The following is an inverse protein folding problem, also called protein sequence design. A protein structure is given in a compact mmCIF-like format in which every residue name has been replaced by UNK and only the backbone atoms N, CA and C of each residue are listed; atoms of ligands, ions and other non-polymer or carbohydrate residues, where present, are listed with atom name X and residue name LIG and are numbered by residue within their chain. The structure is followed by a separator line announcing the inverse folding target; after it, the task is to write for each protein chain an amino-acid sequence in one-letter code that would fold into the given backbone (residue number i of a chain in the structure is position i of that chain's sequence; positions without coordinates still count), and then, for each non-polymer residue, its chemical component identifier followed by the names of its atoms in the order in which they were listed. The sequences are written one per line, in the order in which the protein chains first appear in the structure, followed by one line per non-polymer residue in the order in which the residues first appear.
data_IF_441148455689
#
_entry.id   IF_441148455689
#
_cell.length_a   1.000
_cell.length_b   1.000
_cell.length_c   1.000
_cell.angle_alpha   90.00
_cell.angle_beta   90.00
_cell.angle_gamma   90.00
#
_symmetry.space_group_name_H-M   'P 1'
#
loop_
_entity.id
_entity.type
_entity.pdbx_description
1 polymer ?
#
# COMPACT_ATOMS: atom_id res chain seq x y z
N UNK A 1 -25.12 -8.49 -5.05
CA UNK A 1 -24.46 -8.15 -5.82
C UNK A 1 -22.87 -7.67 -5.44
N UNK A 2 -23.36 -6.58 -4.70
CA UNK A 2 -21.92 -5.84 -3.66
C UNK A 2 -20.62 -6.58 -2.88
N UNK A 3 -21.89 -7.35 -2.00
CA UNK A 3 -20.55 -7.77 -0.84
C UNK A 3 -20.00 -9.27 -2.05
N UNK A 4 -20.44 -9.81 -3.18
CA UNK A 4 -19.92 -10.66 -3.74
C UNK A 4 -18.48 -10.00 -3.97
N UNK A 5 -18.17 -9.17 -4.86
CA UNK A 5 -17.57 -8.52 -5.13
C UNK A 5 -16.41 -7.90 -4.68
N UNK A 6 -16.83 -7.40 -3.61
CA UNK A 6 -16.01 -6.72 -2.40
C UNK A 6 -15.56 -8.12 -2.14
N UNK A 7 -16.04 -8.84 -1.57
CA UNK A 7 -15.63 -10.39 -0.80
C UNK A 7 -14.40 -10.90 -1.93
N UNK A 8 -14.34 -10.70 -3.37
CA UNK A 8 -13.75 -11.63 -4.40
C UNK A 8 -12.64 -10.49 -4.52
N UNK A 9 -13.08 -9.22 -4.69
CA UNK A 9 -11.57 -8.28 -4.29
C UNK A 9 -10.69 -8.28 -2.76
N UNK A 10 -11.24 -8.45 -2.04
CA UNK A 10 -10.70 -8.20 -0.85
C UNK A 10 -9.97 -9.76 -0.49
N UNK A 11 -10.31 -10.74 -1.18
CA UNK A 11 -9.83 -11.79 -0.97
C UNK A 11 -8.40 -12.23 -1.88
N UNK A 12 -8.81 -11.66 -2.63
CA UNK A 12 -7.49 -12.10 -3.76
C UNK A 12 -6.46 -10.58 -3.26
N UNK A 13 -6.97 -9.53 -3.21
CA UNK A 13 -6.06 -8.42 -2.43
C UNK A 13 -5.19 -9.03 -0.87
N UNK A 14 -5.68 -9.75 -0.10
CA UNK A 14 -5.35 -10.18 1.42
C UNK A 14 -4.14 -11.24 0.66
N UNK A 15 -4.86 -12.13 -0.25
CA UNK A 15 -3.54 -13.05 -0.82
C UNK A 15 -2.58 -12.93 -1.25
N UNK A 16 -2.94 -11.51 -1.94
CA UNK A 16 -1.51 -10.91 -2.30
C UNK A 16 -0.69 -10.35 -1.35
N UNK A 17 -1.20 -9.64 -0.51
CA UNK A 17 -0.24 -9.30 0.52
C UNK A 17 0.19 -10.22 1.07
N UNK A 18 -0.07 -11.15 1.43
CA UNK A 18 0.39 -12.59 2.32
C UNK A 18 1.16 -13.37 1.66
N UNK A 19 1.24 -13.43 0.27
CA UNK A 19 2.21 -13.96 -0.68
C UNK A 19 3.56 -13.21 -0.85
N UNK A 20 3.72 -11.64 -0.83
CA UNK A 20 4.50 -10.74 -0.76
C UNK A 20 5.18 -11.05 1.34
N UNK A 21 4.46 -11.10 1.79
CA UNK A 21 5.02 -11.63 3.50
C UNK A 21 4.83 -10.05 4.22
N UNK A 22 3.92 -9.92 3.88
CA UNK A 22 2.91 -8.69 4.03
C UNK A 22 2.08 -9.16 5.54
N UNK A 23 1.00 -8.42 6.41
CA UNK A 23 0.37 -8.86 7.32
C UNK A 23 -1.07 -7.79 6.98
N UNK A 24 -2.20 -8.13 7.38
CA UNK A 24 -3.05 -7.15 7.19
C UNK A 24 -3.70 -6.74 8.50
N UNK A 25 -3.81 -5.43 8.97
CA UNK A 25 -3.79 -4.96 10.29
C UNK A 25 -5.48 -4.72 9.99
N UNK A 26 -6.05 -4.84 9.41
CA UNK A 26 -7.42 -4.24 9.31
C UNK A 26 -7.91 -4.13 7.71
N UNK A 27 -9.55 -4.46 8.18
CA UNK A 27 -10.16 -4.07 6.57
C UNK A 27 -11.29 -3.02 7.24
N UNK A 28 -11.07 -1.84 6.45
CA UNK A 28 -12.11 -0.48 7.22
C UNK A 28 -13.25 -0.64 5.99
N UNK A 29 -13.75 -1.51 5.88
CA UNK A 29 -14.78 -1.73 4.47
C UNK A 29 -14.70 -1.00 3.31
N UNK A 30 -13.70 -0.10 2.81
CA UNK A 30 -13.77 0.06 1.65
C UNK A 30 -11.92 -0.03 1.13
N UNK A 31 -11.65 -0.48 2.40
CA UNK A 31 -10.00 -0.59 2.18
C UNK A 31 -9.21 -1.64 2.95
N UNK A 32 -8.12 -1.62 2.70
CA UNK A 32 -6.73 -2.19 3.60
C UNK A 32 -5.97 -1.80 4.14
N UNK A 33 -5.83 -1.88 4.92
CA UNK A 33 -4.45 -1.47 6.06
C UNK A 33 -3.40 -3.10 6.39
N UNK A 34 -2.07 -2.49 5.49
CA UNK A 34 -1.33 -3.86 6.16
C UNK A 34 0.71 -3.18 6.21
N UNK A 35 0.86 -4.21 6.60
CA UNK A 35 2.42 -4.03 7.10
C UNK A 35 3.45 -4.98 7.10
N UNK A 36 4.33 -4.27 6.34
CA UNK A 36 5.60 -5.14 5.89
C UNK A 36 6.78 -4.84 7.04
N UNK A 37 7.19 -6.01 7.95
CA UNK A 37 8.00 -5.64 8.70
C UNK A 37 9.83 -5.68 7.85
N UNK A 38 10.71 -5.73 8.53
CA UNK A 38 11.93 -6.11 8.46
C UNK A 38 11.97 -7.30 8.58
N UNK A 39 12.92 -8.07 7.83
CA UNK A 39 13.41 -9.85 8.36
C UNK A 39 13.98 -9.95 9.35
N UNK A 40 15.09 -9.18 9.32
CA UNK A 40 16.50 -9.23 9.79
C UNK A 40 16.84 -7.51 10.62
N UNK A 41 18.05 -7.53 11.76
CA UNK A 41 18.01 -6.58 12.32
C UNK A 41 18.99 -5.77 11.83
N UNK A 42 19.37 -5.87 10.54
CA UNK A 42 20.20 -5.27 9.65
C UNK A 42 19.27 -4.60 8.55
N UNK A 43 18.20 -5.17 8.31
CA UNK A 43 17.23 -4.47 7.26
C UNK A 43 16.85 -2.37 7.72
N UNK A 44 17.89 -1.94 6.26
CA UNK A 44 17.39 -0.75 6.97
C UNK A 44 15.65 -0.13 5.93
N UNK A 45 14.92 -1.14 5.96
CA UNK A 45 13.92 -1.00 5.39
C UNK A 45 13.51 -1.26 3.81
N UNK A 46 14.50 -1.15 3.22
CA UNK A 46 14.72 -1.63 1.84
C UNK A 46 13.84 -2.32 1.68
N UNK A 47 14.25 -3.61 2.07
CA UNK A 47 13.84 -5.01 1.76
C UNK A 47 12.02 -4.98 1.83
N UNK A 48 11.53 -4.60 3.01
CA UNK A 48 10.31 -4.15 3.52
C UNK A 48 9.70 -3.30 2.66
N UNK A 49 10.02 -2.28 2.32
CA UNK A 49 9.35 -1.21 1.08
C UNK A 49 9.53 -1.97 -0.97
N UNK A 50 10.31 -2.97 -0.97
CA UNK A 50 10.30 -3.48 -1.83
C UNK A 50 9.36 -4.64 -1.96
N UNK A 51 9.11 -5.14 -1.02
CA UNK A 51 8.14 -5.97 -1.00
C UNK A 51 6.81 -5.39 -0.91
N UNK A 52 6.30 -3.75 0.03
CA UNK A 52 5.53 -3.80 0.08
C UNK A 52 5.18 -3.04 -1.82
N UNK A 53 5.78 -2.15 -2.09
CA UNK A 53 5.84 -2.09 -3.77
C UNK A 53 5.56 -3.24 -4.30
N UNK A 54 6.24 -4.50 -4.79
CA UNK A 54 6.00 -5.06 -5.34
C UNK A 54 4.25 -5.49 -5.42
N UNK A 55 4.47 -5.79 -3.83
CA UNK A 55 2.51 -5.99 -3.44
C UNK A 55 1.22 -5.11 -4.08
N UNK A 56 1.70 -4.04 -4.11
CA UNK A 56 0.97 -3.13 -4.52
C UNK A 56 0.78 -3.28 -6.15
N UNK A 57 1.92 -3.05 -7.04
CA UNK A 57 1.76 -3.40 -8.73
C UNK A 57 1.40 -4.75 -8.83
N UNK A 58 1.25 -5.78 -8.25
CA UNK A 58 1.21 -6.80 -8.20
C UNK A 58 -0.80 -7.16 -8.02
N UNK A 59 -1.05 -6.26 -6.84
CA UNK A 59 -2.72 -6.22 -6.71
C UNK A 59 -3.34 -5.10 -7.79
N UNK A 60 -2.43 -4.20 -8.45
CA UNK A 60 -2.77 -3.17 -9.92
C UNK A 60 -3.09 -4.04 -10.59
N UNK A 61 -2.09 -5.37 -11.30
CA UNK A 61 -1.89 -6.36 -12.20
C UNK A 61 -3.24 -7.08 -11.65
N UNK A 62 -3.48 -7.68 -10.66
CA UNK A 62 -4.92 -8.85 -10.22
C UNK A 62 -6.04 -8.06 -10.41
N UNK A 63 -6.15 -6.83 -10.44
CA UNK A 63 -6.93 -6.08 -10.51
C UNK A 63 -7.34 -5.89 -11.73
N UNK A 64 -6.45 -5.77 -12.73
CA UNK A 64 -6.43 -5.06 -14.34
C UNK A 64 -7.14 -6.86 -14.98
N UNK A 65 -5.89 -7.80 -15.04
CA UNK A 65 -5.69 -8.65 -15.79
C UNK A 65 -6.74 -10.23 -14.77
N UNK A 66 -7.58 -9.87 -13.78
CA UNK A 66 -8.21 -11.03 -12.72
C UNK A 66 -9.48 -10.19 -12.68
N UNK A 67 -9.17 -9.46 -11.51
CA UNK A 67 -10.84 -8.88 -10.93
C UNK A 67 -11.69 -8.15 -11.93
N UNK A 68 -10.81 -7.30 -12.94
CA UNK A 68 -12.07 -6.51 -13.42
C UNK A 68 -12.40 -7.22 -14.72
N UNK A 69 -11.90 -7.69 -15.46
CA UNK A 69 -12.49 -9.26 -16.25
C UNK A 69 -13.86 -9.72 -15.72
N UNK A 70 -13.50 -10.24 -14.77
CA UNK A 70 -14.76 -10.92 -14.16
C UNK A 70 -15.77 -10.04 -14.10
N UNK A 71 -16.06 -8.69 -13.14
CA UNK A 71 -16.76 -7.64 -13.02
C UNK A 71 -17.62 -7.26 -14.43
N UNK A 72 -16.32 -7.29 -15.64
CA UNK A 72 -17.20 -7.22 -17.00
C UNK A 72 -17.92 -7.89 -17.56
N UNK A 73 -17.75 -9.31 -17.53
CA UNK A 73 -18.45 -10.47 -17.66
C UNK A 73 -19.88 -10.76 -17.09
N UNK A 74 -20.18 -9.60 -16.16
CA UNK A 74 -21.04 -9.68 -15.31
C UNK A 74 -21.77 -8.36 -15.22
N UNK A 75 -21.38 -7.83 -16.17
CA UNK A 75 -22.11 -6.18 -16.11
C UNK A 75 -21.95 -5.16 -14.87
N UNK A 76 -20.50 -5.20 -14.48
CA UNK A 76 -19.99 -4.23 -13.23
C UNK A 76 -19.00 -3.73 -13.82
N UNK A 77 -19.10 -2.63 -13.50
CA UNK A 77 -18.06 -1.78 -13.85
C UNK A 77 -16.59 -1.67 -13.05
N UNK A 78 -15.25 -1.94 -13.51
CA UNK A 78 -14.40 -2.91 -12.73
C UNK A 78 -13.63 -1.40 -11.45
N UNK A 79 -13.95 -2.34 -10.57
CA UNK A 79 -13.48 -1.34 -9.10
C UNK A 79 -11.78 -0.44 -9.55
N UNK A 80 -11.72 0.37 -9.13
CA UNK A 80 -10.65 1.32 -8.70
C UNK A 80 -10.20 1.49 -7.62
N UNK A 81 -8.92 1.58 -7.20
CA UNK A 81 -8.41 1.52 -5.75
C UNK A 81 -7.27 2.08 -6.28
N UNK A 82 -6.36 3.13 -4.48
CA UNK A 82 -5.37 3.70 -4.81
C UNK A 82 -4.40 2.94 -3.40
N UNK A 83 -3.72 2.84 -4.02
CA UNK A 83 -2.33 2.19 -2.92
C UNK A 83 -1.24 3.74 -2.26
N UNK A 84 -1.31 4.00 -1.05
CA UNK A 84 -0.47 4.93 -0.29
C UNK A 84 0.52 4.15 0.44
N UNK A 85 1.83 4.16 0.62
CA UNK A 85 3.09 3.90 1.83
C UNK A 85 4.04 4.57 2.04
N UNK A 86 4.50 4.30 3.40
CA UNK A 86 5.52 5.08 3.87
C UNK A 86 6.20 3.95 4.67
N UNK A 87 7.53 4.32 4.79
CA UNK A 87 8.49 3.74 6.01
C UNK A 87 8.87 4.13 7.22
N UNK A 88 9.22 3.42 8.13
CA UNK A 88 9.75 4.13 9.64
C UNK A 88 9.09 3.53 10.46
N UNK A 89 9.39 3.83 11.71
CA UNK A 89 8.94 2.91 12.89
C UNK A 89 7.50 3.11 13.06
N UNK A 90 6.88 1.77 13.83
CA UNK A 90 5.76 1.41 13.49
C UNK A 90 5.36 0.62 15.56
N UNK A 91 4.85 0.53 16.06
CA UNK A 91 3.73 -0.03 16.88
C UNK A 91 3.32 -1.23 16.71
N UNK A 92 3.08 -2.12 16.57
CA UNK A 92 2.21 -3.14 16.21
C UNK A 92 1.84 -3.45 17.90
N UNK A 93 0.55 -3.50 18.35
CA UNK A 93 -0.09 -3.43 19.63
C UNK A 93 -1.04 -4.25 19.70
N UNK A 94 -1.23 -4.93 20.86
CA UNK A 94 -2.63 -5.69 20.67
C UNK A 94 -3.68 -4.96 21.35
N UNK A 95 -4.83 -4.44 21.06
CA UNK A 95 -5.57 -3.52 21.62
C UNK A 95 -6.83 -3.97 21.77
N UNK A 96 -7.89 -4.02 22.89
CA UNK A 96 -9.22 -4.31 22.86
C UNK A 96 -9.77 -5.04 24.54
N UNK A 97 -10.53 -5.51 24.41
CA UNK A 97 -11.05 -6.45 25.60
C UNK A 97 -11.04 -7.60 25.72
N UNK A 98 -9.97 -8.76 26.28
CA UNK A 98 -9.40 -9.94 25.46
C UNK A 98 -10.80 -10.81 25.30
N UNK A 99 -11.88 -10.83 25.74
CA UNK A 99 -12.89 -11.89 25.84
C UNK A 99 -14.32 -11.35 24.64
N UNK A 100 -14.03 -9.59 24.25
CA UNK A 100 -15.02 -9.16 23.47
C UNK A 100 -14.29 -8.57 22.00
N UNK A 101 -13.46 -7.77 22.00
CA UNK A 101 -12.89 -7.35 20.96
C UNK A 101 -11.08 -7.07 20.98
N UNK A 102 -10.12 -7.92 19.92
CA UNK A 102 -8.83 -7.57 20.24
C UNK A 102 -8.22 -7.11 18.94
N UNK A 103 -7.85 -6.75 18.46
CA UNK A 103 -6.98 -6.33 17.29
C UNK A 103 -5.90 -5.93 17.71
N UNK A 104 -4.55 -6.49 16.51
CA UNK A 104 -3.83 -5.79 16.47
C UNK A 104 -3.63 -4.60 15.71
N UNK A 105 -3.04 -3.17 16.04
CA UNK A 105 -3.28 -1.87 15.65
C UNK A 105 -1.81 -1.71 15.18
N UNK A 106 -1.65 -0.65 14.31
CA UNK A 106 -0.37 -0.40 13.99
C UNK A 106 -0.29 1.46 14.13
N UNK A 107 0.30 1.53 15.12
CA UNK A 107 0.51 2.77 16.01
C UNK A 107 1.83 3.29 15.49
N UNK A 108 1.95 4.77 15.11
CA UNK A 108 2.69 5.48 14.93
C UNK A 108 2.65 6.77 13.51
N UNK A 109 3.40 7.29 13.66
CA UNK A 109 3.20 8.81 12.64
C UNK A 109 3.40 8.02 11.13
N UNK A 110 4.22 7.00 10.92
CA UNK A 110 4.18 6.34 9.93
C UNK A 110 3.06 5.90 9.19
N UNK A 111 2.18 5.05 9.87
CA UNK A 111 0.87 4.48 9.36
C UNK A 111 -0.03 5.52 9.32
N UNK A 112 -0.28 6.64 10.47
CA UNK A 112 -0.72 7.85 10.12
C UNK A 112 -1.03 8.35 8.73
N UNK A 113 0.95 8.71 8.35
CA UNK A 113 0.48 8.86 7.11
C UNK A 113 0.38 8.40 5.61
N UNK A 114 0.49 7.59 5.72
CA UNK A 114 0.58 6.29 5.04
C UNK A 114 -1.07 6.79 4.78
N UNK A 115 -1.69 6.49 6.05
CA UNK A 115 -3.57 6.74 5.36
C UNK A 115 -3.72 7.88 5.37
N UNK A 116 -3.24 8.83 5.32
CA UNK A 116 -3.23 10.40 5.42
C UNK A 116 -3.22 10.66 3.93
N UNK A 117 -2.38 9.86 3.09
CA UNK A 117 -1.93 10.23 2.01
C UNK A 117 -3.20 9.85 0.56
N UNK A 118 -3.55 8.60 1.21
CA UNK A 118 -4.97 8.23 0.59
C UNK A 118 -5.58 9.66 -0.75
N UNK A 119 -5.75 10.67 0.79
CA UNK A 119 -6.58 11.59 0.24
C UNK A 119 -5.74 12.57 -0.59
N UNK A 120 -4.62 12.83 -1.36
CA UNK A 120 -3.93 13.44 -1.99
C UNK A 120 -3.93 12.55 -3.27
N UNK A 121 -4.50 11.41 -3.56
CA UNK A 121 -3.91 10.24 -4.56
C UNK A 121 -5.45 9.98 -4.99
N UNK A 122 -5.08 10.39 -6.41
CA UNK A 122 -6.34 9.29 -7.29
C UNK A 122 -6.31 8.24 -7.42
N UNK A 123 -7.73 7.46 -8.09
CA UNK A 123 -7.76 6.44 -8.07
C UNK A 123 -7.09 5.81 -9.31
N UNK A 124 -6.69 4.37 -9.49
CA UNK A 124 -5.49 4.13 -10.52
C UNK A 124 -3.43 4.56 -9.84
N UNK A 125 -3.47 5.17 -8.76
CA UNK A 125 -2.19 5.62 -8.31
C UNK A 125 -1.64 4.91 -7.11
N UNK A 126 -0.11 4.83 -7.03
CA UNK A 126 0.51 4.07 -6.62
C UNK A 126 1.37 5.89 -5.78
N UNK A 127 1.51 6.10 -4.23
CA UNK A 127 1.82 6.81 -3.85
C UNK A 127 2.94 6.29 -2.70
N UNK A 128 3.97 7.36 -2.51
CA UNK A 128 5.16 6.93 -1.62
C UNK A 128 5.56 8.49 -0.68
N UNK A 129 5.64 8.07 0.09
CA UNK A 129 5.91 9.04 1.36
C UNK A 129 7.16 8.98 1.04
N UNK A 130 8.34 10.15 1.55
CA UNK A 130 9.81 10.53 1.21
C UNK A 130 10.82 9.33 2.31
N UNK A 131 10.13 8.71 3.13
CA UNK A 131 11.05 7.92 4.22
C UNK A 131 10.93 6.48 3.41
N UNK A 132 10.05 6.42 2.48
CA UNK A 132 9.69 5.08 1.63
C UNK A 132 10.60 5.04 0.36
N UNK A 133 9.98 6.16 -0.59
CA UNK A 133 10.86 6.48 -1.56
C UNK A 133 12.78 6.57 -1.45
N UNK A 134 13.13 6.97 -0.36
CA UNK A 134 14.52 6.82 -0.50
C UNK A 134 14.97 5.50 -0.43
N UNK A 135 14.15 4.49 0.27
CA UNK A 135 14.47 2.92 -0.42
C UNK A 135 13.81 2.24 -1.12
N UNK A 136 13.40 2.82 -1.98
CA UNK A 136 12.95 1.83 -3.19
C UNK A 136 14.24 1.72 -4.00
N UNK A 137 14.49 0.60 -4.71
CA UNK A 137 15.79 0.23 -5.17
C UNK A 137 16.17 1.03 -6.58
N UNK A 138 17.34 1.30 -6.70
CA UNK A 138 17.92 2.42 -7.92
C UNK A 138 17.47 1.96 -9.69
N UNK A 139 17.56 0.44 -9.46
CA UNK A 139 16.92 -0.23 -10.83
C UNK A 139 15.76 -0.02 -10.92
N UNK A 140 14.71 0.23 -9.78
CA UNK A 140 13.39 0.13 -10.07
C UNK A 140 12.91 1.81 -10.20
N UNK A 141 13.43 2.97 -9.42
CA UNK A 141 14.08 3.97 -9.56
C UNK A 141 14.37 4.93 -11.16
N UNK A 142 15.20 4.29 -11.98
CA UNK A 142 15.94 4.60 -13.36
C UNK A 142 15.41 3.56 -14.41
N UNK A 143 15.12 2.34 -14.15
CA UNK A 143 14.98 1.78 -15.28
C UNK A 143 13.23 0.99 -15.36
N UNK A 144 12.50 1.46 -14.46
CA UNK A 144 11.23 0.61 -14.36
C UNK A 144 10.26 1.90 -14.24
N UNK A 145 10.29 3.09 -13.40
CA UNK A 145 9.26 3.92 -13.00
C UNK A 145 9.98 5.25 -13.48
N UNK A 146 8.76 5.90 -13.43
CA UNK A 146 9.05 7.71 -13.11
C UNK A 146 8.24 8.28 -11.84
N UNK A 147 8.83 8.49 -11.16
CA UNK A 147 8.49 9.39 -9.94
C UNK A 147 8.17 10.90 -10.04
N UNK A 148 7.18 10.88 -9.86
CA UNK A 148 6.90 12.72 -9.60
C UNK A 148 6.38 13.43 -8.13
N UNK A 149 7.36 14.30 -7.34
CA UNK A 149 7.25 14.65 -6.40
C UNK A 149 5.90 15.73 -5.90
N UNK A 150 5.33 15.51 -4.86
CA UNK A 150 3.78 16.18 -4.96
C UNK A 150 3.94 16.96 -3.62
N UNK A 151 3.72 18.06 -3.14
CA UNK A 151 3.55 18.97 -2.29
C UNK A 151 2.41 18.61 -1.44
N UNK A 152 3.00 18.19 -0.29
CA UNK A 152 1.66 18.16 0.81
C UNK A 152 1.45 18.68 1.95
N UNK A 153 1.96 19.97 1.79
CA UNK A 153 1.83 21.12 2.98
C UNK A 153 1.94 20.57 4.25
N UNK A 154 3.12 19.00 4.46
CA UNK A 154 3.35 18.68 5.44
C UNK A 154 4.63 18.76 5.60
N UNK A 155 5.76 19.22 6.69
CA UNK A 155 6.89 19.05 7.21
C UNK A 155 7.38 17.85 8.27
N UNK A 156 8.43 17.56 8.00
CA UNK A 156 9.54 16.37 9.09
C UNK A 156 8.77 17.22 10.24
N UNK A 157 8.91 17.05 11.61
CA UNK A 157 8.71 16.92 12.94
C UNK A 157 10.01 17.43 13.27
N UNK A 158 9.45 19.09 14.16
CA UNK A 158 10.63 19.71 14.21
C UNK A 158 11.43 20.36 13.62
N UNK A 159 10.85 20.44 12.30
CA UNK A 159 11.18 21.34 10.96
C UNK A 159 10.73 22.00 10.20
N UNK A 160 11.12 23.09 9.22
CA UNK A 160 10.66 23.78 8.12
C UNK A 160 10.36 22.63 7.08
N UNK A 161 11.48 22.01 6.35
CA UNK A 161 11.59 20.93 5.12
C UNK A 161 10.19 20.28 5.22
N UNK A 162 9.82 20.44 3.70
CA UNK A 162 8.48 19.73 3.26
C UNK A 162 8.96 18.38 3.13
N UNK A 163 7.69 17.74 3.65
CA UNK A 163 7.83 16.10 3.47
C UNK A 163 6.85 15.78 2.03
N UNK A 164 7.87 15.54 1.20
CA UNK A 164 7.15 15.42 -0.01
C UNK A 164 6.57 13.68 -0.05
N UNK A 165 5.06 13.74 -0.95
CA UNK A 165 4.74 12.50 -1.62
C UNK A 165 5.61 12.09 -3.25
N UNK A 166 5.92 10.78 -3.51
CA UNK A 166 6.16 10.76 -4.84
C UNK A 166 5.07 9.60 -5.24
N UNK A 167 4.40 10.08 -6.60
CA UNK A 167 3.82 9.32 -7.21
C UNK A 167 4.18 8.19 -8.18
N UNK A 168 4.12 6.99 -8.07
CA UNK A 168 4.76 5.69 -8.51
C UNK A 168 3.92 5.19 -9.87
N UNK A 169 4.91 5.43 -11.08
CA UNK A 169 4.57 5.26 -12.54
C UNK A 169 4.94 3.89 -12.91
N UNK A 170 5.40 3.13 -12.38
CA UNK A 170 5.96 1.69 -12.60
C UNK A 170 4.39 0.55 -12.55
N UNK A 171 4.77 -0.28 -13.68
CA UNK A 171 3.44 -1.56 -13.90
C UNK A 171 4.14 -2.42 -13.95
N UNK A 172 3.58 -3.88 -13.71
CA UNK A 172 4.10 -4.91 -14.49
C UNK A 172 3.64 -4.77 -15.80
N UNK A 173 4.69 -5.42 -16.82
CA UNK A 173 4.75 -5.54 -17.64
C UNK A 173 3.87 -6.72 -18.09
N UNK A 174 2.92 -7.35 -18.57
CA UNK A 174 2.11 -7.89 -19.28
C UNK A 174 3.49 -9.03 -20.20
N UNK A 175 3.43 -10.27 -19.89
CA UNK A 175 4.45 -11.37 -20.75
C UNK A 175 3.58 -11.78 -22.01
N UNK A 176 3.86 -11.23 -22.82
CA UNK A 176 2.79 -11.63 -24.25
C UNK A 176 3.12 -13.17 -24.71
#
# INVERSE_FOLDING_TARGET
MMLRILNLFFTEMIRVIEEYGGAVEKNTGDGLMAYFEDRVPTDTGANSVKRALACALTMDATNEFLVAPILRATGVLPLQFRTTMDCGPVTIARIGAPQRFNANVAIGNTANFASRMLSLVSAGQIALGASAYARVPDAWQTAWCELSPVSTGWTYVGGSNPYPLYLYNGRWARLI
#
